data_IF_166814069989
#
_entry.id   IF_166814069989
#
_cell.length_a   1.000
_cell.length_b   1.000
_cell.length_c   1.000
_cell.angle_alpha   90.00
_cell.angle_beta   90.00
_cell.angle_gamma   90.00
#
_symmetry.space_group_name_H-M   'P 1'
#
loop_
_entity.id
_entity.type
_entity.pdbx_description
1 polymer ?
#
# COMPACT_ATOMS: atom_id res chain seq x y z
N UNK A 1 -54.96 31.79 42.53
CA UNK A 1 -53.42 32.39 42.57
C UNK A 1 -52.53 32.01 43.29
N UNK A 2 -52.33 30.61 42.70
CA UNK A 2 -51.27 30.14 43.46
C UNK A 2 -49.99 29.15 42.69
N UNK A 3 -50.76 28.99 41.02
CA UNK A 3 -50.17 28.37 40.10
C UNK A 3 -49.26 29.22 39.27
N UNK A 4 -49.52 30.44 38.92
CA UNK A 4 -48.30 31.08 38.42
C UNK A 4 -47.32 31.48 38.89
N UNK A 5 -46.74 31.66 40.03
CA UNK A 5 -45.15 31.64 40.89
C UNK A 5 -44.02 30.18 40.50
N UNK A 6 -44.27 29.19 40.48
CA UNK A 6 -43.97 28.12 40.21
C UNK A 6 -43.54 27.55 38.62
N UNK A 7 -43.86 28.56 37.84
CA UNK A 7 -43.31 28.57 35.94
C UNK A 7 -42.17 29.48 36.19
N UNK A 8 -42.07 30.46 37.11
CA UNK A 8 -40.65 31.69 36.90
C UNK A 8 -39.84 30.83 37.46
N UNK A 9 -39.39 30.09 38.22
CA UNK A 9 -38.13 29.58 39.07
C UNK A 9 -38.13 28.23 38.16
N UNK A 10 -38.85 27.93 37.23
CA UNK A 10 -37.44 26.67 36.11
C UNK A 10 -36.95 27.22 35.33
N UNK A 11 -37.29 28.68 34.91
CA UNK A 11 -36.75 29.28 33.30
C UNK A 11 -35.04 29.77 33.48
N UNK A 12 -34.77 30.16 34.88
CA UNK A 12 -33.76 30.85 35.51
C UNK A 12 -32.23 29.81 35.83
N UNK A 13 -32.64 28.55 35.92
CA UNK A 13 -31.97 27.10 36.18
C UNK A 13 -31.37 26.60 34.96
N UNK A 14 -31.81 27.31 33.69
CA UNK A 14 -30.98 26.00 32.32
C UNK A 14 -30.38 27.23 31.48
N UNK A 15 -29.55 27.78 32.29
CA UNK A 15 -28.70 29.12 31.58
C UNK A 15 -27.17 29.39 31.68
N UNK A 16 -26.85 27.98 32.92
CA UNK A 16 -25.66 27.98 33.36
C UNK A 16 -24.56 26.68 32.89
N UNK A 17 -25.30 26.06 31.65
CA UNK A 17 -24.35 25.07 31.44
C UNK A 17 -23.93 25.33 29.92
N UNK A 18 -23.60 26.21 29.44
CA UNK A 18 -23.27 26.52 27.94
C UNK A 18 -22.15 27.03 27.91
N UNK A 19 -20.87 26.68 29.01
CA UNK A 19 -19.28 27.65 28.83
C UNK A 19 -18.76 26.56 29.23
N UNK A 20 -18.65 24.98 28.61
CA UNK A 20 -17.78 24.50 28.92
C UNK A 20 -17.16 23.40 27.60
N UNK A 21 -17.22 24.54 26.58
CA UNK A 21 -16.77 23.51 25.34
C UNK A 21 -15.60 24.06 24.94
N UNK A 22 -15.01 25.19 25.41
CA UNK A 22 -13.43 25.38 25.40
C UNK A 22 -12.05 25.24 26.17
N UNK A 23 -12.21 24.03 26.80
CA UNK A 23 -11.04 23.44 27.12
C UNK A 23 -9.94 23.36 26.19
N UNK A 24 -9.37 24.81 25.89
CA UNK A 24 -7.83 25.23 25.72
C UNK A 24 -6.79 24.17 26.72
N UNK A 25 -6.23 23.24 26.35
CA UNK A 25 -5.37 22.13 27.10
C UNK A 25 -4.34 23.23 27.77
N UNK A 26 -4.77 23.89 28.87
CA UNK A 26 -3.69 25.17 29.11
C UNK A 26 -2.12 24.20 29.70
N UNK A 27 -2.43 23.44 29.96
CA UNK A 27 -1.27 22.69 30.28
C UNK A 27 0.19 21.89 29.58
N UNK A 28 0.08 22.19 28.65
CA UNK A 28 0.66 21.70 27.75
C UNK A 28 2.28 22.71 27.47
N UNK A 29 3.45 22.17 27.94
CA UNK A 29 4.61 23.00 28.44
C UNK A 29 4.51 23.68 26.65
N UNK A 30 5.18 24.85 26.77
CA UNK A 30 5.74 26.18 25.61
C UNK A 30 6.72 25.33 25.55
N UNK A 31 7.71 25.54 24.22
CA UNK A 31 8.89 24.90 23.87
C UNK A 31 9.60 25.86 23.39
N UNK A 32 8.62 26.69 22.24
CA UNK A 32 9.31 27.59 21.29
C UNK A 32 7.98 28.77 21.17
N UNK A 33 7.90 29.95 20.98
CA UNK A 33 7.09 31.01 20.51
C UNK A 33 8.47 31.69 19.13
N UNK A 34 7.60 32.01 18.44
CA UNK A 34 7.91 33.27 17.63
C UNK A 34 6.58 33.74 16.73
N UNK A 35 6.48 35.38 17.34
CA UNK A 35 5.01 35.67 17.57
C UNK A 35 3.68 35.08 17.74
N UNK A 36 3.05 34.73 17.12
CA UNK A 36 1.86 34.50 17.33
C UNK A 36 2.29 32.87 17.20
N UNK A 37 2.36 32.13 16.99
CA UNK A 37 2.83 31.12 16.54
C UNK A 37 3.66 29.99 17.78
N UNK A 38 2.80 29.54 18.11
CA UNK A 38 3.33 28.63 19.56
C UNK A 38 3.57 26.77 19.30
N UNK A 39 4.91 26.39 19.70
CA UNK A 39 4.90 25.21 19.53
C UNK A 39 5.12 24.94 21.05
N UNK A 40 4.43 23.50 21.27
CA UNK A 40 4.09 22.83 23.04
C UNK A 40 4.52 21.63 22.81
N UNK A 41 5.12 21.05 24.08
CA UNK A 41 5.39 19.65 24.12
C UNK A 41 4.86 18.57 23.39
N UNK A 42 3.22 18.68 23.20
CA UNK A 42 2.53 18.05 22.73
C UNK A 42 2.55 17.64 21.31
N UNK A 43 3.05 18.90 20.08
CA UNK A 43 3.13 19.59 18.80
C UNK A 43 4.86 18.21 18.49
N UNK A 44 5.40 17.87 19.60
CA UNK A 44 7.12 17.14 19.27
C UNK A 44 6.64 15.99 19.28
N UNK A 45 7.20 15.18 17.74
CA UNK A 45 6.49 13.36 17.87
C UNK A 45 7.00 13.18 19.25
N UNK A 46 6.02 12.05 19.44
CA UNK A 46 6.43 11.03 21.22
C UNK A 46 8.07 10.86 20.76
N UNK A 47 8.43 10.12 19.55
CA UNK A 47 9.90 9.56 19.60
C UNK A 47 10.88 10.91 19.91
N UNK A 48 10.77 11.65 19.74
CA UNK A 48 11.55 12.65 20.27
C UNK A 48 11.98 13.21 21.95
N UNK A 49 10.68 12.44 22.06
CA UNK A 49 10.28 13.09 23.55
C UNK A 49 10.36 12.02 25.06
N UNK A 50 10.48 10.76 24.02
CA UNK A 50 10.40 9.38 25.02
C UNK A 50 11.81 8.67 25.59
N UNK A 51 12.61 8.94 24.19
CA UNK A 51 14.19 9.08 25.01
C UNK A 51 15.12 9.98 25.29
N UNK A 52 15.63 9.28 26.51
CA UNK A 52 16.21 10.42 27.14
C UNK A 52 17.94 9.97 26.20
N UNK A 53 18.46 9.54 25.61
CA UNK A 53 19.52 9.51 25.03
C UNK A 53 20.34 10.76 24.14
N UNK A 54 21.14 10.72 24.36
CA UNK A 54 21.80 12.19 24.13
C UNK A 54 21.42 12.38 22.62
N UNK A 55 21.03 11.03 21.69
CA UNK A 55 21.01 11.04 20.22
C UNK A 55 19.24 11.77 20.09
N UNK A 56 18.55 11.57 21.14
CA UNK A 56 17.01 12.41 21.35
C UNK A 56 17.36 13.54 21.20
N UNK A 57 17.98 13.81 22.37
CA UNK A 57 18.70 15.26 23.06
C UNK A 57 18.43 16.30 21.80
N UNK A 58 19.71 15.52 20.88
CA UNK A 58 20.14 16.53 19.77
C UNK A 58 18.88 16.52 18.42
N UNK A 59 17.95 15.33 18.54
CA UNK A 59 17.12 15.74 17.32
C UNK A 59 15.90 16.19 17.90
N UNK A 60 16.22 16.40 18.76
CA UNK A 60 14.96 17.56 19.68
C UNK A 60 14.92 18.57 19.46
N UNK A 61 16.26 18.77 19.31
CA UNK A 61 16.79 20.03 19.68
C UNK A 61 16.87 20.32 17.98
N UNK A 62 16.97 20.08 17.30
CA UNK A 62 17.06 20.09 15.78
C UNK A 62 15.54 20.15 14.96
N UNK A 63 14.99 19.55 15.73
CA UNK A 63 13.34 19.76 15.25
C UNK A 63 12.58 20.85 15.75
N UNK A 64 13.19 21.36 17.25
CA UNK A 64 12.68 22.75 17.84
C UNK A 64 13.43 24.30 16.53
N UNK A 65 14.74 24.01 16.60
CA UNK A 65 15.38 24.89 15.62
C UNK A 65 14.97 25.11 14.09
N UNK A 66 14.28 24.08 13.66
CA UNK A 66 14.60 23.94 12.35
C UNK A 66 12.33 24.82 12.43
N UNK A 67 11.89 24.03 13.43
CA UNK A 67 10.43 25.09 13.46
C UNK A 67 10.42 26.15 13.62
N UNK A 68 11.41 26.92 14.53
CA UNK A 68 12.02 27.90 14.42
C UNK A 68 12.42 29.12 13.06
N UNK A 69 12.87 28.43 12.62
CA UNK A 69 13.91 28.50 11.34
C UNK A 69 12.71 28.97 10.01
N UNK A 70 11.65 27.98 10.48
CA UNK A 70 10.55 27.82 9.22
C UNK A 70 9.35 29.16 9.34
N UNK A 71 8.99 29.37 10.89
CA UNK A 71 8.32 30.28 10.92
C UNK A 71 8.86 31.66 11.22
N UNK A 72 10.26 32.01 11.26
CA UNK A 72 11.32 33.15 10.86
C UNK A 72 10.89 33.23 9.24
N UNK A 73 11.16 32.53 8.46
CA UNK A 73 10.98 32.56 7.35
C UNK A 73 9.91 32.80 6.78
N UNK A 74 9.02 32.44 7.10
CA UNK A 74 7.56 32.46 6.96
C UNK A 74 6.77 33.94 7.38
N UNK A 75 7.55 34.38 8.92
CA UNK A 75 7.05 36.39 8.78
C UNK A 75 7.86 36.93 7.61
N UNK A 76 9.32 36.53 7.36
CA UNK A 76 9.96 37.05 6.33
C UNK A 76 9.22 37.18 5.16
N UNK A 77 8.49 35.84 4.45
CA UNK A 77 7.37 35.78 3.45
C UNK A 77 6.50 36.58 3.44
N UNK A 78 5.81 37.28 4.38
CA UNK A 78 4.19 37.75 4.49
C UNK A 78 4.68 39.13 4.89
N UNK A 79 6.21 39.52 5.03
CA UNK A 79 6.07 41.03 4.98
C UNK A 79 7.28 41.82 3.98
N UNK A 80 7.28 40.29 3.19
CA UNK A 80 7.95 41.03 1.43
C UNK A 80 7.42 40.49 0.07
N UNK A 81 6.18 39.71 0.46
CA UNK A 81 5.16 39.00 -0.77
C UNK A 81 3.69 40.08 -0.57
N UNK A 82 3.39 40.66 -1.86
CA UNK A 82 2.74 41.52 -2.42
C UNK A 82 1.28 40.69 -1.49
N UNK A 83 -0.33 41.24 -1.60
CA UNK A 83 -1.09 40.56 -0.60
C UNK A 83 -1.39 39.36 -2.41
N UNK A 84 -1.73 39.84 -3.33
CA UNK A 84 -1.43 39.06 -4.75
C UNK A 84 -0.78 37.40 -4.53
N UNK A 85 0.35 37.63 -4.33
CA UNK A 85 1.03 37.15 -4.10
C UNK A 85 1.04 35.83 -2.76
N UNK A 86 0.61 36.25 -1.81
CA UNK A 86 0.45 35.81 -0.24
C UNK A 86 -1.46 34.91 -0.47
N UNK A 87 -1.69 35.30 -1.35
CA UNK A 87 -3.28 34.94 -1.48
C UNK A 87 -3.60 33.46 -2.41
N UNK A 88 -3.66 32.89 -1.52
CA UNK A 88 -3.81 31.35 -1.88
C UNK A 88 -5.73 30.68 -2.04
N UNK A 89 -6.66 31.80 -1.39
CA UNK A 89 -7.92 31.22 -1.43
C UNK A 89 -8.61 30.30 -2.28
N UNK A 90 -8.62 30.64 -3.56
CA UNK A 90 -9.09 29.90 -4.44
C UNK A 90 -8.49 28.36 -4.11
N UNK A 91 -6.84 28.63 -4.39
CA UNK A 91 -6.27 27.20 -4.95
C UNK A 91 -6.63 26.46 -3.35
N UNK A 92 -6.81 26.98 -2.01
CA UNK A 92 -7.05 26.66 -1.04
C UNK A 92 -8.49 25.87 -1.17
N UNK A 93 -9.62 26.45 -1.47
CA UNK A 93 -10.78 26.08 -1.39
C UNK A 93 -10.93 24.76 -2.58
N UNK A 94 -10.21 25.17 -3.79
CA UNK A 94 -10.22 23.96 -4.77
C UNK A 94 -9.63 22.90 -4.32
N UNK A 95 -8.81 22.74 -3.53
CA UNK A 95 -8.33 21.76 -2.67
C UNK A 95 -9.05 21.27 -1.55
N UNK A 96 -9.38 21.61 -1.24
CA UNK A 96 -10.79 21.38 0.10
C UNK A 96 -11.89 20.83 -0.64
N UNK A 97 -12.54 21.28 -2.02
CA UNK A 97 -13.12 20.82 -2.37
C UNK A 97 -13.04 19.41 -2.79
N UNK A 98 -11.91 19.08 -3.52
CA UNK A 98 -11.12 17.81 -4.29
C UNK A 98 -11.29 17.27 -2.83
N UNK A 99 -10.66 17.62 -1.86
CA UNK A 99 -10.77 16.16 -0.66
C UNK A 99 -12.06 15.91 -0.45
N UNK A 100 -12.93 16.81 -0.23
CA UNK A 100 -14.40 16.45 -0.18
C UNK A 100 -14.81 15.64 -1.16
N UNK A 101 -14.75 15.75 -2.23
CA UNK A 101 -15.33 14.70 -3.34
C UNK A 101 -14.88 13.59 -3.28
N UNK A 102 -13.06 13.55 -2.94
CA UNK A 102 -12.44 12.70 -3.04
C UNK A 102 -13.27 11.45 -2.04
N UNK A 103 -13.02 12.05 -0.33
CA UNK A 103 -13.42 11.23 0.35
C UNK A 103 -14.84 11.18 0.35
N UNK A 104 -15.94 11.54 -0.57
CA UNK A 104 -17.33 11.10 -0.43
C UNK A 104 -17.41 10.03 -1.79
N UNK A 105 -16.94 10.19 -2.68
CA UNK A 105 -16.53 9.34 -3.29
C UNK A 105 -15.64 7.46 -2.62
N UNK A 106 -14.83 7.86 -2.20
CA UNK A 106 -14.33 6.41 -1.32
C UNK A 106 -15.35 6.15 -0.38
N UNK A 107 -16.26 7.22 0.42
CA UNK A 107 -16.97 6.15 0.65
C UNK A 107 -18.15 5.56 0.11
N UNK A 108 -18.44 6.06 -1.02
CA UNK A 108 -19.41 5.40 -1.89
C UNK A 108 -19.23 3.75 -2.39
N UNK A 109 -17.48 3.94 -2.53
CA UNK A 109 -16.80 2.72 -3.50
C UNK A 109 -16.82 1.88 -1.96
N UNK A 110 -16.13 1.69 -0.95
CA UNK A 110 -16.79 1.57 0.34
C UNK A 110 -17.76 0.55 0.17
N UNK A 111 -18.68 1.30 0.66
CA UNK A 111 -20.08 1.29 0.68
C UNK A 111 -20.92 0.24 -0.42
N UNK A 112 -20.71 0.51 -1.44
CA UNK A 112 -21.45 -0.09 -2.83
C UNK A 112 -20.57 -0.95 -3.64
N UNK A 113 -19.42 -0.86 -4.01
CA UNK A 113 -18.73 -1.66 -4.53
C UNK A 113 -18.59 -3.41 -4.38
N UNK A 114 -19.39 -3.74 -5.65
CA UNK A 114 -19.19 -5.22 -5.59
C UNK A 114 -17.70 -5.67 -6.03
N UNK A 115 -17.19 -6.71 -4.78
CA UNK A 115 -15.54 -7.37 -4.81
C UNK A 115 -15.06 -8.42 -4.88
N UNK A 116 -16.72 -9.14 -5.73
CA UNK A 116 -16.70 -10.36 -5.94
C UNK A 116 -16.09 -10.17 -7.28
N UNK A 117 -15.51 -10.93 -7.63
CA UNK A 117 -14.82 -11.01 -9.43
C UNK A 117 -14.70 -12.65 -9.40
N UNK A 118 -15.55 -13.18 -10.05
CA UNK A 118 -15.38 -14.78 -10.69
C UNK A 118 -14.34 -14.99 -11.34
N UNK A 119 -14.13 -16.44 -11.27
CA UNK A 119 -13.11 -16.66 -12.18
C UNK A 119 -13.58 -16.91 -13.55
N UNK A 120 -15.07 -16.79 -14.03
CA UNK A 120 -15.26 -16.48 -15.41
C UNK A 120 -14.85 -14.81 -16.21
N UNK A 121 -14.99 -14.34 -14.81
CA UNK A 121 -14.92 -12.82 -15.98
C UNK A 121 -13.47 -12.48 -15.66
N UNK A 122 -12.53 -12.89 -14.93
CA UNK A 122 -11.25 -13.59 -14.64
C UNK A 122 -10.77 -13.89 -16.06
N UNK A 123 -11.50 -15.19 -16.70
CA UNK A 123 -10.69 -15.67 -17.75
C UNK A 123 -11.48 -15.46 -18.92
N UNK A 124 -12.36 -14.81 -19.00
CA UNK A 124 -13.44 -14.10 -20.28
C UNK A 124 -12.22 -12.70 -20.42
N UNK A 125 -12.21 -11.71 -19.41
CA UNK A 125 -11.33 -10.77 -20.00
C UNK A 125 -9.80 -10.55 -20.76
N UNK A 126 -9.72 -12.03 -19.90
CA UNK A 126 -7.80 -12.52 -20.13
C UNK A 126 -8.21 -12.73 -21.92
N UNK A 127 -8.61 -13.67 -22.08
CA UNK A 127 -9.24 -14.12 -23.47
C UNK A 127 -9.31 -12.79 -24.24
N UNK A 128 -10.65 -12.00 -23.86
CA UNK A 128 -10.18 -10.57 -25.20
C UNK A 128 -9.09 -10.06 -24.92
N UNK A 129 -8.39 -9.79 -23.75
CA UNK A 129 -7.06 -8.92 -23.82
C UNK A 129 -5.68 -9.65 -23.99
N UNK A 130 -5.92 -10.88 -24.19
CA UNK A 130 -4.46 -11.46 -23.69
C UNK A 130 -2.79 -10.76 -24.03
N UNK A 131 -3.34 -9.88 -25.50
CA UNK A 131 -2.45 -9.60 -26.35
C UNK A 131 -1.86 -8.14 -25.04
N UNK A 132 -2.31 -7.67 -24.54
CA UNK A 132 -1.80 -6.37 -23.64
C UNK A 132 -0.91 -6.94 -22.35
N UNK A 133 -1.11 -8.40 -21.99
CA UNK A 133 -0.50 -9.03 -20.96
C UNK A 133 1.06 -9.46 -21.50
N UNK A 134 2.14 -8.25 -21.83
CA UNK A 134 3.13 -9.47 -21.96
C UNK A 134 4.00 -9.39 -21.41
N UNK A 135 5.09 -10.48 -20.35
CA UNK A 135 5.95 -10.54 -19.94
C UNK A 135 6.72 -9.57 -19.59
N UNK A 136 7.15 -8.66 -18.42
CA UNK A 136 8.13 -7.82 -18.51
C UNK A 136 9.61 -8.52 -17.83
N UNK A 137 9.82 -9.59 -17.46
CA UNK A 137 10.73 -10.37 -17.24
C UNK A 137 11.14 -12.25 -17.63
N UNK A 138 11.55 -13.08 -17.33
CA UNK A 138 11.85 -14.41 -18.22
C UNK A 138 10.64 -15.13 -16.94
N UNK A 139 10.28 -15.73 -16.83
CA UNK A 139 9.45 -17.00 -15.84
C UNK A 139 9.81 -18.13 -15.89
N UNK A 140 9.63 -18.83 -15.02
CA UNK A 140 10.05 -19.97 -14.94
C UNK A 140 8.71 -20.98 -14.46
N UNK A 141 8.29 -21.99 -14.58
CA UNK A 141 7.73 -23.16 -13.71
C UNK A 141 9.20 -24.35 -13.27
N UNK A 142 9.34 -24.56 -12.21
CA UNK A 142 10.66 -25.17 -11.83
C UNK A 142 10.45 -25.55 -9.76
N UNK A 143 10.97 -26.54 -9.94
CA UNK A 143 10.83 -26.65 -8.27
C UNK A 143 12.50 -26.41 -8.30
N UNK A 144 12.73 -26.30 -7.09
CA UNK A 144 14.04 -25.72 -6.48
C UNK A 144 14.55 -25.63 -5.33
N UNK A 145 15.66 -26.65 -4.49
CA UNK A 145 16.26 -26.98 -3.10
C UNK A 145 17.68 -26.40 -3.31
N UNK A 146 17.95 -25.22 -2.52
CA UNK A 146 19.10 -24.85 -2.24
C UNK A 146 19.71 -25.49 -0.82
N UNK A 147 20.75 -26.19 -0.40
CA UNK A 147 21.04 -26.40 0.77
C UNK A 147 22.52 -26.71 0.69
N UNK A 148 23.12 -26.88 2.47
CA UNK A 148 24.82 -26.61 2.35
C UNK A 148 25.11 -28.14 1.65
N UNK A 149 26.70 -27.84 1.59
CA UNK A 149 27.43 -28.46 0.95
C UNK A 149 27.73 -29.88 1.84
N UNK A 150 27.42 -29.28 3.56
CA UNK A 150 27.75 -30.92 4.65
C UNK A 150 25.78 -31.19 4.60
N UNK A 151 25.23 -30.78 4.02
CA UNK A 151 23.66 -31.53 4.31
C UNK A 151 23.74 -33.03 4.22
N UNK A 152 23.52 -33.71 5.00
CA UNK A 152 23.22 -35.27 4.58
C UNK A 152 22.39 -35.39 3.30
N UNK A 153 22.03 -37.03 3.41
CA UNK A 153 21.35 -37.41 1.98
C UNK A 153 21.23 -36.35 0.38
N UNK A 154 22.60 -35.76 0.14
CA UNK A 154 22.44 -35.35 -1.11
C UNK A 154 21.55 -36.27 -2.23
N UNK A 155 22.23 -37.35 -2.13
CA UNK A 155 22.31 -38.31 -3.28
C UNK A 155 21.09 -38.57 -3.43
N UNK A 156 20.30 -38.51 -2.41
CA UNK A 156 18.49 -39.35 -1.94
C UNK A 156 17.85 -37.92 -2.37
N UNK A 157 18.05 -36.91 -2.44
CA UNK A 157 17.62 -35.26 -2.70
C UNK A 157 17.52 -35.25 -4.25
N UNK A 158 18.94 -35.75 -4.94
CA UNK A 158 19.11 -36.12 -6.35
C UNK A 158 18.68 -36.38 -6.71
N UNK A 159 17.80 -37.93 -6.68
CA UNK A 159 17.33 -38.60 -6.66
C UNK A 159 15.66 -38.41 -6.64
N UNK A 160 14.94 -37.89 -5.70
CA UNK A 160 14.03 -37.14 -5.65
C UNK A 160 13.31 -35.72 -6.27
N UNK A 161 14.72 -35.07 -6.53
CA UNK A 161 13.98 -33.55 -7.35
C UNK A 161 13.93 -34.47 -8.56
N UNK A 162 14.57 -35.28 -9.40
CA UNK A 162 14.44 -35.57 -10.82
C UNK A 162 14.13 -36.84 -11.14
N UNK A 163 12.92 -37.52 -10.22
CA UNK A 163 12.43 -38.51 -9.98
C UNK A 163 10.90 -37.89 -10.68
N UNK A 164 10.18 -39.09 -9.88
CA UNK A 164 8.61 -38.58 -9.87
C UNK A 164 8.33 -37.73 -8.62
N UNK A 165 8.52 -36.28 -8.92
CA UNK A 165 8.12 -35.65 -7.58
C UNK A 165 6.66 -35.51 -7.00
N UNK A 166 5.96 -36.09 -7.11
CA UNK A 166 4.67 -37.09 -7.09
C UNK A 166 5.03 -38.12 -5.79
N UNK A 167 5.97 -38.94 -6.21
CA UNK A 167 6.13 -39.83 -5.50
C UNK A 167 6.81 -39.18 -4.26
N UNK A 168 7.71 -38.84 -4.09
CA UNK A 168 8.50 -38.51 -3.61
C UNK A 168 8.18 -36.69 -2.44
N UNK A 169 7.22 -36.34 -2.89
CA UNK A 169 6.47 -35.27 -2.40
C UNK A 169 6.74 -34.76 -0.65
N UNK A 170 6.80 -36.21 0.30
CA UNK A 170 6.62 -36.22 1.83
C UNK A 170 8.63 -36.61 1.75
N UNK A 171 9.48 -36.90 1.14
CA UNK A 171 10.42 -36.95 1.29
C UNK A 171 11.47 -35.53 1.26
N UNK A 172 10.80 -34.84 0.23
CA UNK A 172 11.06 -33.60 -0.47
C UNK A 172 10.54 -32.36 0.55
N UNK A 173 9.64 -32.47 0.92
CA UNK A 173 8.89 -31.81 2.03
C UNK A 173 9.59 -31.82 3.39
N UNK A 174 10.08 -32.86 3.77
CA UNK A 174 10.91 -33.13 5.19
C UNK A 174 12.06 -32.70 4.74
N UNK A 175 13.26 -33.37 4.13
CA UNK A 175 14.53 -32.83 3.73
C UNK A 175 14.40 -30.62 3.59
N UNK A 176 13.15 -30.65 2.84
CA UNK A 176 13.45 -29.13 2.73
C UNK A 176 13.11 -28.22 4.15
N UNK A 177 12.31 -28.69 5.32
CA UNK A 177 12.07 -28.32 6.48
C UNK A 177 13.31 -28.77 7.27
N UNK A 178 14.27 -29.56 7.30
CA UNK A 178 15.34 -29.57 8.36
C UNK A 178 16.50 -28.89 7.66
N UNK A 179 16.99 -29.21 6.35
CA UNK A 179 18.09 -28.74 5.42
C UNK A 179 18.42 -28.15 4.29
N UNK A 180 16.96 -27.06 3.91
CA UNK A 180 17.40 -26.62 3.26
C UNK A 180 17.59 -24.78 3.68
N UNK A 181 18.25 -24.46 2.33
CA UNK A 181 18.37 -22.64 2.72
C UNK A 181 17.67 -22.37 1.82
N UNK A 182 16.74 -22.70 1.16
CA UNK A 182 15.76 -22.45 -0.18
C UNK A 182 15.11 -23.31 -0.55
N UNK A 183 13.94 -23.45 -0.76
CA UNK A 183 13.10 -24.50 -1.12
C UNK A 183 11.91 -24.50 -1.87
N UNK A 184 11.38 -24.84 -3.04
CA UNK A 184 10.33 -24.45 -3.72
C UNK A 184 9.80 -25.91 -3.98
N UNK A 185 8.59 -26.40 -3.81
CA UNK A 185 8.31 -27.45 -4.55
C UNK A 185 6.95 -27.15 -5.45
N UNK A 186 6.13 -26.57 -5.22
CA UNK A 186 4.73 -26.26 -6.63
C UNK A 186 5.23 -26.22 -8.09
N UNK A 187 4.90 -27.31 -8.47
CA UNK A 187 5.06 -27.64 -9.83
C UNK A 187 4.32 -26.56 -11.09
N UNK A 188 3.02 -26.12 -10.22
CA UNK A 188 2.24 -25.18 -11.11
C UNK A 188 2.66 -23.87 -11.05
N UNK A 189 3.13 -22.92 -10.00
CA UNK A 189 3.60 -22.00 -10.07
C UNK A 189 4.83 -21.53 -10.86
N UNK A 190 4.36 -20.06 -11.71
CA UNK A 190 5.52 -19.62 -12.34
C UNK A 190 6.25 -18.44 -11.14
N UNK A 191 7.41 -18.45 -11.50
CA UNK A 191 8.57 -18.28 -10.71
C UNK A 191 9.51 -17.13 -11.59
N UNK A 192 9.59 -15.81 -11.52
CA UNK A 192 10.98 -15.21 -11.96
C UNK A 192 11.95 -15.87 -11.87
N UNK A 193 12.69 -15.68 -13.40
CA UNK A 193 14.28 -16.24 -13.12
C UNK A 193 15.39 -15.47 -12.38
N UNK A 194 14.91 -14.36 -12.56
CA UNK A 194 15.65 -13.81 -11.80
C UNK A 194 15.77 -13.97 -10.46
N UNK A 195 15.05 -14.75 -9.76
CA UNK A 195 14.19 -14.67 -8.08
C UNK A 195 15.68 -16.03 -7.71
N UNK A 196 15.30 -16.94 -8.79
CA UNK A 196 15.92 -18.20 -8.54
C UNK A 196 17.62 -18.23 -8.82
N UNK A 197 18.06 -17.05 -10.11
CA UNK A 197 19.56 -16.70 -9.83
C UNK A 197 19.72 -15.93 -8.64
N UNK A 198 19.23 -15.55 -8.05
CA UNK A 198 19.52 -14.71 -6.85
C UNK A 198 19.73 -15.43 -5.50
N UNK A 199 18.13 -16.21 -5.48
CA UNK A 199 18.74 -17.67 -4.22
C UNK A 199 19.87 -18.44 -4.37
N UNK A 200 20.08 -18.97 -5.83
CA UNK A 200 21.57 -19.50 -5.54
C UNK A 200 22.90 -19.10 -6.46
N UNK A 201 22.91 -17.81 -5.73
CA UNK A 201 24.10 -16.57 -6.01
C UNK A 201 24.70 -17.03 -7.94
N UNK A 202 23.71 -16.85 -8.71
CA UNK A 202 23.80 -17.65 -10.21
C UNK A 202 24.59 -15.93 -10.75
N UNK A 203 25.57 -16.59 -11.69
CA UNK A 203 26.23 -14.87 -12.32
C UNK A 203 25.18 -14.93 -13.34
N UNK A 204 24.56 -13.37 -13.79
CA UNK A 204 23.99 -13.13 -14.10
C UNK A 204 24.13 -13.67 -16.28
N UNK A 205 25.42 -14.39 -16.45
CA UNK A 205 25.98 -14.85 -17.58
C UNK A 205 25.18 -16.33 -17.31
N UNK A 206 25.14 -17.10 -16.61
CA UNK A 206 25.00 -18.53 -17.07
C UNK A 206 23.43 -18.67 -17.40
N UNK A 207 23.70 -19.19 -18.50
CA UNK A 207 23.08 -19.55 -19.23
C UNK A 207 21.91 -21.13 -18.54
N UNK A 208 20.90 -21.16 -17.47
CA UNK A 208 20.05 -21.91 -16.93
C UNK A 208 19.69 -22.71 -18.40
N UNK A 209 19.99 -23.98 -18.89
CA UNK A 209 18.89 -24.52 -19.49
C UNK A 209 17.58 -24.80 -19.16
N UNK A 210 16.41 -23.72 -19.32
CA UNK A 210 15.38 -24.15 -19.13
C UNK A 210 14.37 -24.20 -19.48
N UNK A 211 15.03 -25.08 -20.86
CA UNK A 211 13.79 -25.75 -21.77
C UNK A 211 13.37 -27.02 -21.42
N UNK A 212 13.56 -27.28 -20.36
CA UNK A 212 13.08 -29.13 -19.35
C UNK A 212 14.29 -29.41 -19.01
N UNK A 213 14.53 -29.52 -17.81
CA UNK A 213 15.78 -30.29 -17.16
C UNK A 213 16.10 -30.70 -15.87
N UNK A 214 17.24 -30.78 -15.21
CA UNK A 214 18.03 -31.09 -14.37
C UNK A 214 19.33 -30.01 -14.73
N UNK A 215 19.43 -29.45 -13.39
CA UNK A 215 20.27 -28.58 -13.68
C UNK A 215 20.26 -28.48 -11.98
N UNK A 216 21.68 -28.44 -11.66
CA UNK A 216 22.81 -28.75 -10.21
C UNK A 216 23.88 -27.42 -9.95
N UNK A 217 23.78 -26.41 -9.03
CA UNK A 217 24.66 -25.73 -9.37
C UNK A 217 25.62 -25.65 -7.45
N UNK A 218 26.55 -25.99 -7.87
CA UNK A 218 27.00 -25.44 -6.46
C UNK A 218 28.21 -24.91 -6.40
N UNK A 219 28.16 -24.21 -5.29
CA UNK A 219 29.32 -23.29 -4.77
C UNK A 219 30.07 -23.75 -3.38
N UNK A 220 31.18 -22.69 -2.61
CA UNK A 220 31.79 -23.20 -1.87
C UNK A 220 31.24 -23.82 -0.51
N UNK A 221 29.94 -22.97 -0.62
CA UNK A 221 29.42 -23.10 0.53
C UNK A 221 28.05 -23.81 0.25
N UNK A 222 27.03 -24.04 -0.59
CA UNK A 222 25.36 -24.40 -1.17
C UNK A 222 25.90 -25.01 -1.96
N UNK A 223 24.64 -26.23 -2.54
CA UNK A 223 24.28 -26.85 -3.52
C UNK A 223 22.89 -26.35 -4.21
N UNK A 224 22.55 -26.47 -5.07
CA UNK A 224 21.54 -25.92 -5.67
C UNK A 224 21.00 -26.50 -6.40
N UNK A 225 19.46 -27.70 -6.18
CA UNK A 225 18.90 -28.65 -7.11
C UNK A 225 18.11 -27.95 -8.03
N UNK A 226 17.75 -27.92 -9.24
CA UNK A 226 16.70 -27.03 -10.04
C UNK A 226 16.08 -27.94 -11.56
N UNK A 227 14.60 -28.63 -10.99
CA UNK A 227 13.96 -29.33 -11.89
C UNK A 227 12.99 -28.42 -12.57
N UNK A 228 13.49 -27.50 -14.16
CA UNK A 228 12.56 -27.01 -14.64
C UNK A 228 11.69 -27.68 -15.42
N UNK A 229 10.28 -27.39 -16.06
CA UNK A 229 8.91 -27.70 -16.84
C UNK A 229 8.95 -26.80 -18.27
N UNK A 230 9.15 -25.36 -17.45
CA UNK A 230 8.60 -24.67 -18.31
C UNK A 230 9.02 -23.51 -18.27
N UNK A 231 9.38 -22.69 -19.55
CA UNK A 231 9.98 -21.54 -19.51
C UNK A 231 9.14 -20.36 -20.38
N UNK A 232 8.88 -19.04 -20.20
CA UNK A 232 8.49 -18.04 -20.97
C UNK A 232 9.51 -16.82 -21.05
N UNK A 233 10.17 -16.46 -22.39
CA UNK A 233 10.72 -15.18 -22.05
C UNK A 233 9.99 -13.94 -21.78
N UNK A 234 10.66 -13.48 -21.54
CA UNK A 234 10.49 -11.52 -21.91
C UNK A 234 9.85 -11.20 -22.97
N UNK A 235 8.41 -10.41 -22.99
CA UNK A 235 7.77 -10.25 -24.30
C UNK A 235 6.60 -11.18 -24.89
N UNK A 236 6.85 -12.38 -24.43
CA UNK A 236 5.92 -13.29 -24.56
C UNK A 236 4.43 -12.58 -24.17
N UNK A 237 3.49 -13.59 -24.51
CA UNK A 237 2.18 -13.50 -23.76
C UNK A 237 1.94 -14.28 -22.19
N UNK A 238 1.80 -13.62 -21.59
CA UNK A 238 1.98 -13.73 -19.84
C UNK A 238 0.39 -15.18 -20.08
N UNK A 239 1.10 -15.87 -18.98
CA UNK A 239 -0.29 -16.78 -18.29
C UNK A 239 -0.93 -16.39 -17.64
N UNK A 240 -2.78 -16.75 -17.97
CA UNK A 240 -3.52 -16.82 -17.09
C UNK A 240 -3.38 -16.75 -15.82
N UNK A 241 -2.17 -17.61 -15.07
CA UNK A 241 -2.15 -17.98 -13.59
C UNK A 241 -1.03 -17.24 -13.24
N UNK A 242 -0.54 -16.57 -14.08
CA UNK A 242 0.55 -15.50 -13.72
C UNK A 242 0.08 -14.27 -13.49
N UNK A 243 -1.08 -13.34 -14.48
CA UNK A 243 -1.81 -12.17 -14.30
C UNK A 243 -2.82 -12.35 -13.83
N UNK A 244 -3.49 -13.65 -12.92
CA UNK A 244 -4.57 -13.38 -12.30
C UNK A 244 -4.59 -12.41 -11.59
N UNK A 245 -4.13 -12.19 -10.49
CA UNK A 245 -4.24 -11.41 -9.51
C UNK A 245 -4.18 -9.83 -10.07
N UNK A 246 -3.52 -9.27 -10.96
CA UNK A 246 -3.64 -8.26 -12.13
C UNK A 246 -5.05 -8.00 -12.37
N UNK A 247 -5.36 -8.96 -13.14
CA UNK A 247 -6.50 -8.97 -14.17
C UNK A 247 -7.58 -8.75 -12.93
N UNK A 248 -7.65 -9.34 -11.10
CA UNK A 248 -8.59 -8.64 -10.26
C UNK A 248 -8.54 -7.13 -10.56
N UNK A 249 -7.34 -7.05 -9.66
CA UNK A 249 -7.57 -5.36 -9.48
C UNK A 249 -7.73 -4.73 -10.64
N UNK A 250 -7.46 -5.03 -12.64
CA UNK A 250 -8.21 -4.30 -13.38
C UNK A 250 -9.60 -4.39 -13.34
N UNK A 251 -10.36 -5.17 -13.16
CA UNK A 251 -11.76 -5.38 -13.06
C UNK A 251 -11.94 -4.79 -12.11
N UNK A 252 -11.62 -4.79 -10.65
CA UNK A 252 -12.04 -3.92 -9.53
C UNK A 252 -11.84 -2.28 -9.85
N UNK A 253 -10.96 -1.95 -10.42
CA UNK A 253 -10.76 -0.82 -10.70
C UNK A 253 -11.58 -0.32 -11.86
N UNK A 254 -11.91 -1.05 -12.83
CA UNK A 254 -12.83 -0.92 -13.47
C UNK A 254 -14.45 -0.54 -12.78
N UNK A 255 -14.98 -1.40 -12.15
CA UNK A 255 -16.20 -1.17 -11.71
C UNK A 255 -15.89 0.17 -10.62
N UNK A 256 -14.84 0.67 -10.53
CA UNK A 256 -14.81 1.77 -9.55
C UNK A 256 -15.17 2.93 -10.31
N UNK A 257 -14.27 2.95 -11.07
CA UNK A 257 -15.00 4.10 -12.03
C UNK A 257 -16.24 4.38 -12.90
N UNK A 258 -16.41 2.87 -13.06
CA UNK A 258 -18.05 2.64 -13.72
C UNK A 258 -19.11 3.23 -12.58
N UNK A 259 -18.69 2.52 -11.43
CA UNK A 259 -19.91 3.30 -10.38
C UNK A 259 -19.66 4.61 -9.77
N UNK A 260 -18.80 5.40 -9.99
CA UNK A 260 -18.43 6.91 -9.72
C UNK A 260 -19.29 7.38 -10.72
N UNK A 261 -18.80 6.77 -11.97
CA UNK A 261 -19.62 7.64 -13.28
C UNK A 261 -21.39 7.73 -12.84
N UNK A 262 -21.68 6.44 -12.72
CA UNK A 262 -23.11 6.14 -12.69
C UNK A 262 -23.66 6.89 -11.38
N UNK A 263 -23.03 7.42 -10.35
CA UNK A 263 -23.25 7.98 -9.07
C UNK A 263 -23.02 9.66 -9.69
N UNK A 264 -22.21 10.12 -10.42
CA UNK A 264 -22.41 11.13 -10.84
C UNK A 264 -23.05 12.07 -11.91
N UNK A 265 -23.98 10.99 -12.42
CA UNK A 265 -25.21 10.82 -13.72
C UNK A 265 -26.70 11.06 -12.82
N UNK A 266 -26.41 10.22 -11.85
CA UNK A 266 -27.47 9.91 -10.82
C UNK A 266 -27.82 11.04 -10.15
N UNK A 267 -26.72 11.70 -9.54
CA UNK A 267 -26.71 13.17 -9.16
C UNK A 267 -27.31 14.58 -9.98
N UNK A 268 -26.14 14.14 -10.87
CA UNK A 268 -26.52 15.52 -12.12
C UNK A 268 -28.40 15.25 -12.69
N UNK A 269 -28.42 13.96 -13.17
CA UNK A 269 -30.35 13.83 -13.12
C UNK A 269 -30.74 14.58 -12.13
N UNK A 270 -30.95 14.25 -10.96
CA UNK A 270 -31.68 14.40 -9.91
C UNK A 270 -31.55 15.41 -9.66
N UNK A 271 -30.67 16.48 -10.33
CA UNK A 271 -30.36 18.03 -9.84
C UNK A 271 -30.96 19.01 -10.86
N UNK A 272 -30.91 18.21 -12.08
CA UNK A 272 -31.54 18.57 -13.22
C UNK A 272 -33.35 18.77 -12.81
N UNK A 273 -33.58 17.74 -12.61
CA UNK A 273 -35.29 17.87 -12.19
C UNK A 273 -35.85 18.54 -10.77
N UNK A 274 -34.79 18.64 -10.18
CA UNK A 274 -35.36 19.20 -9.00
C UNK A 274 -34.86 21.10 -9.22
N UNK A 275 -34.33 21.16 -9.98
CA UNK A 275 -33.95 22.41 -10.94
C UNK A 275 -32.67 23.11 -9.88
N UNK A 276 -31.50 22.34 -9.87
CA UNK A 276 -31.02 23.16 -8.70
C UNK A 276 -29.72 23.73 -8.86
N UNK A 277 -29.36 23.91 -10.43
CA UNK A 277 -28.56 24.45 -11.18
C UNK A 277 -29.07 25.27 -12.35
N UNK A 278 -28.35 26.42 -12.58
CA UNK A 278 -28.86 27.54 -13.99
C UNK A 278 -27.41 27.88 -14.89
N UNK A 279 -27.58 27.15 -15.76
CA UNK A 279 -26.97 27.76 -16.99
C UNK A 279 -26.70 29.08 -17.73
N UNK A 280 -25.58 30.12 -17.86
CA UNK A 280 -25.93 31.19 -18.15
C UNK A 280 -24.87 31.32 -19.53
N UNK A 281 -25.17 31.01 -21.05
CA UNK A 281 -24.47 31.62 -21.88
C UNK A 281 -23.75 33.06 -22.37
#
# INVERSE_FOLDING_TARGET
MRIVQFVAVAVVSFSLNACSFFYANEDSLKVAEVDNSQLFETDIPEFLTQENSIDSITQRKLFVDNWVKEKLLLKKALENLTENQASFEKQLENYRNSLLIYTFENQIINQKLDTLVSNFELKKYYRENSMNFKLRKDIVKAVFVATLNNAPDKDSLEFWMFGDLKYFEEDLIEFCSQFSIACHLDTSEWIPLAKIKEIGKLSVDKKLNLTGGRNIFEDSLSTMYINSFQTLEKGAIAPYSWVKNELKSILLNKRKIELIAKVKEEIFEAATLNKEYEVYE
#
